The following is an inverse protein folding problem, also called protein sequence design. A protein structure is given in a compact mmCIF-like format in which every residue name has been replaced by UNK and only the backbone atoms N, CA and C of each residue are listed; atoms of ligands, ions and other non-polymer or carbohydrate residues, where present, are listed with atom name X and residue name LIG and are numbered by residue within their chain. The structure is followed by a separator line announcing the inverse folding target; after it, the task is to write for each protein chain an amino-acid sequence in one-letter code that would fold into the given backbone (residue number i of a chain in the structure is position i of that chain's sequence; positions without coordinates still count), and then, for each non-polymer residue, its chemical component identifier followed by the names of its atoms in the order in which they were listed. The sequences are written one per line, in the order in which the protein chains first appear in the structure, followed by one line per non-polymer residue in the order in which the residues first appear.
data_IF_587743099782
#
_entry.id   IF_587743099782
#
_cell.length_a   1.000
_cell.length_b   1.000
_cell.length_c   1.000
_cell.angle_alpha   90.00
_cell.angle_beta   90.00
_cell.angle_gamma   90.00
#
_symmetry.space_group_name_H-M   'P 1'
#
loop_
_entity.id
_entity.type
_entity.pdbx_description
1 polymer ?
#
# COMPACT_ATOMS: atom_id res chain seq x y z
N UNK A 1 -48.25 -39.57 -11.78
CA UNK A 1 -48.12 -38.38 -12.43
C UNK A 1 -47.15 -37.25 -11.81
N UNK A 2 -46.14 -37.20 -11.70
CA UNK A 2 -45.17 -36.37 -11.10
C UNK A 2 -44.04 -35.25 -11.61
N UNK A 3 -43.86 -34.29 -11.28
CA UNK A 3 -43.06 -32.92 -11.80
C UNK A 3 -43.47 -32.39 -13.03
N UNK A 4 -43.89 -30.76 -12.21
CA UNK A 4 -42.53 -29.91 -12.85
C UNK A 4 -42.11 -29.60 -11.46
N UNK A 5 -40.65 -29.97 -10.64
CA UNK A 5 -39.86 -29.58 -10.26
C UNK A 5 -38.79 -28.67 -10.45
N UNK A 6 -38.42 -27.63 -11.82
CA UNK A 6 -37.42 -27.04 -12.33
C UNK A 6 -37.77 -26.09 -12.67
N UNK A 7 -37.62 -25.33 -11.74
CA UNK A 7 -37.27 -23.49 -11.68
C UNK A 7 -37.04 -23.17 -10.28
N UNK A 8 -35.69 -23.24 -9.73
CA UNK A 8 -35.18 -22.70 -8.53
C UNK A 8 -33.33 -22.62 -8.52
N UNK A 9 -32.86 -22.71 -9.78
CA UNK A 9 -31.38 -22.91 -9.55
C UNK A 9 -30.38 -22.35 -10.56
N UNK A 10 -31.00 -20.87 -9.94
CA UNK A 10 -30.10 -19.52 -10.86
C UNK A 10 -29.83 -18.48 -9.76
N UNK A 11 -29.94 -18.70 -8.41
CA UNK A 11 -29.02 -17.63 -7.37
C UNK A 11 -28.08 -18.17 -7.30
N UNK A 12 -27.07 -17.09 -6.91
CA UNK A 12 -25.69 -16.87 -6.26
C UNK A 12 -24.88 -17.67 -6.38
N UNK A 13 -24.47 -17.35 -8.12
CA UNK A 13 -23.09 -17.13 -7.84
C UNK A 13 -22.91 -15.58 -7.94
N UNK A 14 -22.46 -15.24 -6.50
CA UNK A 14 -22.30 -14.00 -6.57
C UNK A 14 -20.66 -13.96 -6.76
N UNK A 15 -20.62 -12.89 -8.22
CA UNK A 15 -19.06 -12.58 -8.05
C UNK A 15 -18.31 -12.66 -6.90
N UNK A 16 -17.41 -13.34 -6.61
CA UNK A 16 -16.44 -13.35 -5.49
C UNK A 16 -15.94 -11.87 -5.54
N UNK A 17 -16.17 -11.16 -4.58
CA UNK A 17 -16.15 -9.34 -4.35
C UNK A 17 -14.29 -9.41 -5.04
N UNK A 18 -13.66 -9.29 -5.65
CA UNK A 18 -12.40 -9.24 -5.76
C UNK A 18 -12.25 -7.83 -4.98
N UNK A 19 -11.54 -7.92 -3.48
CA UNK A 19 -11.25 -6.43 -2.80
C UNK A 19 -9.96 -6.15 -3.48
N UNK A 20 -10.40 -4.64 -4.12
CA UNK A 20 -9.57 -3.84 -4.48
C UNK A 20 -8.16 -3.80 -3.41
N UNK A 21 -6.78 -3.46 -4.21
CA UNK A 21 -5.64 -2.81 -3.35
C UNK A 21 -5.93 -1.83 -3.97
N UNK A 22 -6.27 -0.96 -3.04
CA UNK A 22 -6.47 0.44 -3.58
C UNK A 22 -4.65 1.10 -3.14
N UNK A 23 -4.43 2.39 -3.70
CA UNK A 23 -3.05 3.01 -3.24
C UNK A 23 -3.34 4.62 -3.78
N UNK A 24 -2.74 5.04 -2.46
CA UNK A 24 -2.86 7.00 -1.98
C UNK A 24 -1.59 7.13 -2.73
N UNK A 25 -1.53 8.68 -3.42
CA UNK A 25 -0.66 9.63 -3.66
C UNK A 25 -0.97 11.13 -4.09
N UNK A 26 -0.39 11.88 -3.94
CA UNK A 26 -0.56 13.21 -3.73
C UNK A 26 -0.52 13.82 -5.05
N UNK A 27 -0.69 14.33 -5.73
CA UNK A 27 -1.29 15.05 -7.18
C UNK A 27 -0.14 16.67 -6.72
N UNK A 28 0.54 17.06 -7.77
CA UNK A 28 1.40 18.17 -7.69
C UNK A 28 0.60 19.38 -6.77
N UNK A 29 -0.12 19.65 -6.82
CA UNK A 29 -1.25 20.78 -5.82
C UNK A 29 -1.25 20.40 -4.46
N UNK A 30 -0.87 19.14 -4.04
CA UNK A 30 -1.19 18.80 -2.79
C UNK A 30 -2.56 18.18 -2.73
N UNK A 31 -3.02 17.55 -3.80
CA UNK A 31 -4.33 17.06 -3.40
C UNK A 31 -4.23 15.76 -2.59
N UNK A 32 -4.74 15.09 -1.82
CA UNK A 32 -4.26 13.35 -1.70
C UNK A 32 -5.95 12.86 -2.53
N UNK A 33 -4.63 11.98 -3.26
CA UNK A 33 -6.33 11.34 -4.48
C UNK A 33 -5.98 9.20 -3.97
N UNK A 34 -7.25 9.08 -3.90
CA UNK A 34 -6.80 7.56 -3.20
C UNK A 34 -7.71 6.82 -4.60
N UNK A 35 -7.06 5.70 -4.95
CA UNK A 35 -7.47 5.05 -6.11
C UNK A 35 -7.73 3.13 -5.53
N UNK A 36 -8.79 2.85 -6.78
CA UNK A 36 -9.21 1.76 -5.86
C UNK A 36 -10.28 1.43 -5.05
N UNK A 37 -10.36 2.59 -3.66
CA UNK A 37 -10.91 2.66 -3.07
C UNK A 37 -12.09 2.52 -2.73
N UNK A 38 -12.97 1.09 -2.36
CA UNK A 38 -14.17 1.07 -2.50
C UNK A 38 -14.55 1.20 -3.91
N UNK A 39 -13.82 0.42 -4.57
CA UNK A 39 -14.44 0.28 -6.35
C UNK A 39 -14.21 1.52 -7.41
N UNK A 40 -13.71 2.78 -6.64
CA UNK A 40 -13.68 4.09 -6.74
C UNK A 40 -12.29 5.06 -7.16
N UNK A 41 -12.24 5.97 -7.68
CA UNK A 41 -11.29 6.55 -7.73
C UNK A 41 -11.81 7.95 -6.86
N UNK A 42 -10.95 8.84 -5.64
CA UNK A 42 -11.51 10.04 -5.40
C UNK A 42 -10.47 11.12 -4.93
N UNK A 43 -10.96 11.86 -4.79
CA UNK A 43 -9.94 13.13 -4.30
C UNK A 43 -10.32 13.86 -3.22
N UNK A 44 -9.92 13.38 -2.25
CA UNK A 44 -10.04 14.11 -0.68
C UNK A 44 -10.14 15.58 -0.75
N UNK A 45 -9.06 16.61 -1.34
CA UNK A 45 -8.35 17.56 -1.37
C UNK A 45 -7.93 17.73 -0.95
N UNK A 46 -6.37 18.98 -0.42
CA UNK A 46 -5.55 19.36 0.43
C UNK A 46 -6.22 18.79 2.03
N UNK A 47 -4.89 19.32 2.32
CA UNK A 47 -4.97 18.42 4.16
C UNK A 47 -6.16 19.46 4.85
N UNK A 48 -6.39 20.74 4.55
CA UNK A 48 -7.12 21.37 5.08
C UNK A 48 -8.65 21.09 5.09
N UNK A 49 -8.58 20.50 3.84
CA UNK A 49 -10.32 20.07 4.06
C UNK A 49 -10.33 18.60 4.22
N UNK A 50 -9.07 17.98 4.78
CA UNK A 50 -9.64 16.25 5.72
C UNK A 50 -10.34 15.78 6.30
N UNK A 51 -10.63 16.67 7.54
CA UNK A 51 -11.19 16.12 9.01
C UNK A 51 -12.87 16.69 8.34
N UNK A 52 -13.26 17.58 7.46
CA UNK A 52 -14.91 17.60 7.65
C UNK A 52 -15.24 17.60 6.07
N UNK A 53 -14.49 18.11 4.75
CA UNK A 53 -14.88 18.12 3.65
C UNK A 53 -15.38 17.01 3.16
N UNK A 54 -15.81 16.47 1.72
CA UNK A 54 -16.37 15.70 0.90
C UNK A 54 -15.20 15.01 0.27
N UNK A 55 -14.90 13.83 -0.45
CA UNK A 55 -13.97 13.85 -1.19
C UNK A 55 -14.98 13.62 -2.70
N UNK A 56 -14.34 13.72 -3.55
CA UNK A 56 -14.86 13.68 -4.88
C UNK A 56 -14.84 12.85 -5.96
N UNK A 57 -15.56 11.84 -6.57
CA UNK A 57 -15.21 10.86 -7.30
C UNK A 57 -14.85 11.39 -8.70
N UNK A 58 -13.48 10.72 -8.84
CA UNK A 58 -12.57 10.87 -10.02
C UNK A 58 -12.83 9.71 -11.19
N UNK A 59 -13.16 8.70 -10.66
CA UNK A 59 -13.27 7.48 -11.19
C UNK A 59 -13.66 7.74 -13.11
N UNK A 60 -12.69 7.29 -13.69
CA UNK A 60 -12.89 7.33 -15.63
C UNK A 60 -12.70 6.18 -16.08
N UNK A 61 -12.92 6.06 -16.73
CA UNK A 61 -12.52 4.74 -18.00
C UNK A 61 -11.24 4.37 -18.39
N UNK A 62 -10.78 3.36 -18.25
CA UNK A 62 -9.32 2.56 -18.61
C UNK A 62 -8.51 2.63 -17.23
N UNK A 63 -9.16 3.13 -16.27
CA UNK A 63 -8.52 2.65 -15.19
C UNK A 63 -8.10 1.25 -15.06
N UNK A 64 -7.06 0.79 -13.90
CA UNK A 64 -7.07 -0.79 -13.24
C UNK A 64 -8.13 -1.11 -12.44
N UNK A 65 -8.27 -2.46 -12.49
CA UNK A 65 -9.23 -2.75 -11.72
C UNK A 65 -8.77 -3.21 -10.25
N UNK A 66 -7.50 -2.70 -10.07
CA UNK A 66 -7.22 -2.27 -8.70
C UNK A 66 -6.62 -3.76 -8.10
N UNK A 67 -6.95 -4.99 -8.68
CA UNK A 67 -6.84 -6.22 -8.52
C UNK A 67 -5.51 -7.05 -8.32
N UNK A 68 -4.09 -6.18 -8.53
CA UNK A 68 -3.14 -6.91 -8.25
C UNK A 68 -2.59 -7.22 -6.98
N UNK A 69 -1.62 -7.87 -6.71
CA UNK A 69 -0.29 -7.68 -5.63
C UNK A 69 0.41 -6.50 -5.07
N UNK A 70 0.04 -5.93 -4.27
CA UNK A 70 1.03 -4.82 -4.04
C UNK A 70 1.11 -3.94 -4.43
N UNK A 71 -0.24 -3.61 -5.38
CA UNK A 71 -0.59 -2.12 -5.81
C UNK A 71 0.26 -0.89 -5.35
N UNK A 72 1.18 -0.09 -5.90
CA UNK A 72 1.47 0.53 -4.81
C UNK A 72 1.70 1.79 -6.39
N UNK A 73 1.51 3.59 -6.01
CA UNK A 73 1.10 4.62 -6.24
C UNK A 73 2.36 5.62 -6.32
N UNK A 74 2.79 5.79 -7.08
CA UNK A 74 4.26 7.03 -7.47
C UNK A 74 3.60 8.48 -7.90
N UNK A 75 3.92 9.69 -7.37
CA UNK A 75 3.78 10.67 -8.17
C UNK A 75 5.14 11.35 -9.05
N UNK A 76 4.80 11.28 -10.38
CA UNK A 76 5.84 11.75 -11.36
C UNK A 76 5.29 13.40 -10.86
N UNK A 77 6.12 13.98 -10.43
CA UNK A 77 6.05 15.57 -9.68
C UNK A 77 6.09 16.46 -11.03
N UNK A 78 7.19 16.42 -11.74
CA UNK A 78 6.82 17.08 -12.97
C UNK A 78 6.01 17.33 -13.65
N UNK A 79 5.20 15.98 -14.12
CA UNK A 79 4.33 15.82 -15.44
C UNK A 79 3.24 15.68 -14.80
N UNK A 80 2.77 15.83 -13.21
CA UNK A 80 1.31 16.07 -12.53
C UNK A 80 0.34 14.21 -13.00
N UNK A 81 1.73 13.48 -13.10
CA UNK A 81 0.75 12.07 -13.06
C UNK A 81 1.15 11.00 -12.25
N UNK A 82 0.23 9.82 -11.90
CA UNK A 82 0.55 9.29 -10.94
C UNK A 82 0.60 7.92 -11.28
N UNK A 83 1.73 7.39 -11.28
CA UNK A 83 1.91 5.85 -11.91
C UNK A 83 1.85 4.43 -10.81
N UNK A 84 0.95 4.02 -11.53
CA UNK A 84 0.42 2.84 -10.43
C UNK A 84 1.36 1.47 -11.15
N UNK A 85 1.89 0.71 -10.14
CA UNK A 85 2.70 -0.30 -10.54
C UNK A 85 1.17 -1.61 -9.80
N UNK A 86 1.43 -2.88 -10.60
CA UNK A 86 0.55 -3.55 -9.91
C UNK A 86 -0.44 -3.43 -9.63
N UNK A 87 -1.36 -2.52 -10.25
CA UNK A 87 -2.65 -2.35 -10.21
C UNK A 87 -3.49 -3.16 -11.17
N UNK A 88 -3.11 -4.28 -11.92
CA UNK A 88 -3.97 -4.98 -12.71
C UNK A 88 -2.92 -6.53 -12.55
N UNK A 89 -3.93 -7.50 -11.81
CA UNK A 89 -3.44 -8.56 -11.75
C UNK A 89 -2.85 -9.96 -12.56
N UNK A 90 -3.72 -8.96 -14.06
CA UNK A 90 -3.84 -9.86 -15.56
C UNK A 90 -2.72 -8.88 -16.39
N UNK A 91 -1.87 -8.06 -15.71
CA UNK A 91 -0.79 -7.51 -16.34
C UNK A 91 0.08 -6.96 -15.56
N UNK A 92 0.54 -7.37 -14.43
CA UNK A 92 1.34 -7.03 -13.49
C UNK A 92 2.85 -6.42 -13.89
N UNK A 93 3.13 -6.26 -14.73
CA UNK A 93 3.98 -5.69 -15.51
C UNK A 93 4.17 -4.28 -16.23
N UNK A 94 2.91 -3.93 -16.15
CA UNK A 94 2.28 -2.73 -16.95
C UNK A 94 2.44 -1.72 -15.96
N UNK A 95 2.40 -0.47 -16.11
CA UNK A 95 2.62 0.75 -15.90
C UNK A 95 1.01 1.43 -16.27
N UNK A 96 0.28 1.74 -15.19
CA UNK A 96 -0.86 1.98 -15.32
C UNK A 96 -0.60 3.91 -14.98
N UNK A 97 -1.48 4.62 -15.88
CA UNK A 97 -0.65 6.43 -15.97
C UNK A 97 -2.34 6.90 -15.28
N UNK A 98 -2.30 7.42 -14.11
CA UNK A 98 -3.44 8.66 -13.88
C UNK A 98 -2.59 9.84 -14.28
N UNK A 99 -3.22 10.36 -15.40
CA UNK A 99 -2.84 12.56 -15.46
C UNK A 99 -4.01 12.99 -14.75
N UNK A 100 -3.18 13.24 -13.25
CA UNK A 100 -4.59 14.21 -12.81
C UNK A 100 -4.58 15.83 -13.19
N UNK A 101 -4.20 15.99 -14.39
CA UNK A 101 -4.66 17.06 -14.70
C UNK A 101 -6.20 17.35 -15.84
N UNK A 102 -5.58 15.98 -16.52
CA UNK A 102 -6.64 15.71 -17.93
C UNK A 102 -7.76 14.87 -17.03
N UNK A 103 -7.29 14.27 -16.13
CA UNK A 103 -8.17 13.33 -15.59
C UNK A 103 -8.76 11.74 -15.71
N UNK A 104 -7.41 11.63 -16.43
CA UNK A 104 -7.56 10.29 -17.39
C UNK A 104 -6.58 9.03 -17.42
N UNK A 105 -7.25 7.88 -17.37
CA UNK A 105 -6.50 6.89 -17.08
C UNK A 105 -5.56 6.62 -19.18
N UNK A 106 -4.38 5.99 -18.57
CA UNK A 106 -3.83 4.83 -19.89
C UNK A 106 -2.64 4.23 -19.09
N UNK A 107 -2.15 3.12 -19.87
CA UNK A 107 -1.55 2.06 -19.26
C UNK A 107 -0.50 2.07 -20.69
N UNK A 108 0.51 2.05 -19.94
CA UNK A 108 1.98 1.96 -20.62
C UNK A 108 2.42 0.68 -20.65
N UNK A 109 2.72 -0.42 -21.93
CA UNK A 109 2.98 -1.21 -22.03
C UNK A 109 4.43 -1.06 -21.83
N UNK A 110 5.20 -2.54 -20.99
CA UNK A 110 6.43 -2.88 -20.46
C UNK A 110 6.88 -4.50 -20.89
N UNK A 111 8.39 -4.10 -21.53
CA UNK A 111 8.75 -5.64 -21.52
C UNK A 111 9.71 -5.93 -20.21
N UNK A 112 9.16 -6.54 -19.54
CA UNK A 112 10.01 -7.93 -18.46
C UNK A 112 11.62 -8.09 -18.81
N UNK A 113 11.91 -8.44 -19.41
CA UNK A 113 13.32 -9.28 -19.85
C UNK A 113 13.16 -10.30 -18.50
N UNK A 114 14.38 -10.12 -17.60
CA UNK A 114 14.50 -11.06 -16.76
C UNK A 114 14.14 -10.52 -15.51
N UNK A 115 13.67 -9.27 -15.28
CA UNK A 115 12.81 -8.59 -14.57
C UNK A 115 11.30 -9.37 -13.75
N UNK A 116 11.25 -9.85 -12.86
CA UNK A 116 9.72 -10.46 -11.96
C UNK A 116 9.06 -9.37 -11.73
N UNK A 117 8.00 -9.36 -12.07
CA UNK A 117 6.85 -8.48 -11.75
C UNK A 117 5.99 -9.08 -10.73
N UNK A 118 6.35 -10.61 -10.12
CA UNK A 118 5.42 -11.01 -9.28
C UNK A 118 6.66 -10.84 -7.75
N UNK A 119 7.41 -10.41 -7.89
CA UNK A 119 8.25 -10.30 -6.51
C UNK A 119 9.58 -9.26 -6.72
N UNK A 120 8.80 -7.97 -6.56
CA UNK A 120 9.56 -6.65 -5.72
C UNK A 120 8.98 -5.55 -5.44
N UNK A 121 10.38 -4.62 -5.01
CA UNK A 121 10.02 -3.18 -4.55
C UNK A 121 10.80 -2.72 -5.38
N UNK A 122 9.89 -1.30 -5.61
CA UNK A 122 10.14 -0.38 -6.52
C UNK A 122 10.13 1.03 -5.89
N UNK A 123 11.30 1.76 -6.34
CA UNK A 123 11.13 3.36 -5.84
C UNK A 123 10.97 4.20 -7.29
N UNK A 124 10.47 5.67 -7.24
CA UNK A 124 10.34 5.95 -8.51
C UNK A 124 11.34 7.31 -8.01
N UNK A 125 12.04 7.57 -8.43
CA UNK A 125 13.41 8.69 -8.61
C UNK A 125 12.54 10.12 -8.68
N UNK A 126 12.95 10.91 -8.32
CA UNK A 126 11.78 12.36 -8.06
C UNK A 126 12.10 13.24 -9.31
N UNK A 127 13.81 13.11 -9.92
CA UNK A 127 14.40 14.25 -10.26
C UNK A 127 14.15 13.60 -12.33
N UNK A 128 14.27 12.00 -12.47
CA UNK A 128 14.80 11.48 -13.73
C UNK A 128 13.27 10.89 -14.32
N UNK A 129 12.42 10.90 -13.37
CA UNK A 129 11.16 9.75 -13.30
C UNK A 129 11.51 8.31 -13.79
N UNK A 130 12.57 7.85 -13.25
CA UNK A 130 12.95 6.34 -13.87
C UNK A 130 12.69 5.48 -12.10
N UNK A 131 12.29 4.41 -12.25
CA UNK A 131 12.18 3.65 -11.32
C UNK A 131 13.05 2.75 -11.06
N UNK A 132 13.39 2.80 -9.94
CA UNK A 132 14.74 1.34 -9.60
C UNK A 132 13.93 0.33 -8.43
N UNK A 133 14.32 -0.37 -8.81
CA UNK A 133 13.09 -2.05 -8.21
C UNK A 133 14.01 -3.00 -7.73
N UNK A 134 14.20 -3.26 -7.32
CA UNK A 134 14.83 -4.79 -6.15
C UNK A 134 14.14 -6.24 -6.88
N UNK A 135 14.65 -6.60 -7.34
CA UNK A 135 13.99 -8.13 -7.55
C UNK A 135 15.15 -9.29 -7.74
N UNK A 136 14.22 -10.12 -6.70
CA UNK A 136 15.76 -11.86 -6.80
C UNK A 136 17.04 -11.41 -6.79
N UNK A 137 17.41 -10.33 -6.09
CA UNK A 137 18.94 -9.78 -5.45
C UNK A 137 19.30 -9.31 -6.93
N UNK A 138 18.70 -8.39 -8.00
CA UNK A 138 19.40 -8.16 -9.28
C UNK A 138 18.51 -6.39 -8.93
N UNK A 139 19.25 -5.05 -9.13
CA UNK A 139 18.54 -4.13 -9.30
C UNK A 139 18.38 -3.81 -11.20
N UNK A 140 17.23 -3.18 -11.26
CA UNK A 140 16.44 -2.98 -12.51
C UNK A 140 16.32 -1.42 -12.56
N UNK A 141 15.95 -1.04 -13.45
CA UNK A 141 15.15 0.44 -13.50
C UNK A 141 14.36 0.47 -14.94
N UNK A 142 13.70 1.07 -15.12
CA UNK A 142 12.64 1.97 -16.19
C UNK A 142 12.93 2.79 -15.95
N UNK A 143 12.78 3.74 -17.06
CA UNK A 143 12.76 4.92 -17.53
C UNK A 143 11.56 5.26 -18.14
N UNK A 144 10.68 6.27 -17.32
CA UNK A 144 9.03 6.63 -17.49
C UNK A 144 9.45 8.23 -18.62
N UNK A 145 10.54 8.84 -18.56
CA UNK A 145 10.91 9.63 -19.36
C UNK A 145 9.78 10.62 -18.68
N UNK A 146 8.72 11.71 -19.69
CA UNK A 146 7.80 12.51 -18.93
C UNK A 146 6.36 12.22 -19.64
N UNK A 147 6.35 10.51 -19.25
CA UNK A 147 5.19 10.40 -19.84
C UNK A 147 3.68 10.64 -18.60
N UNK A 148 3.14 11.49 -19.58
CA UNK A 148 1.89 12.10 -18.47
C UNK A 148 0.47 10.94 -18.93
N UNK A 149 0.90 10.33 -20.32
CA UNK A 149 0.19 9.14 -20.91
C UNK A 149 0.78 8.25 -21.58
N UNK A 150 0.34 6.63 -21.56
CA UNK A 150 1.05 6.48 -22.19
C UNK A 150 1.68 6.02 -23.96
N UNK A 151 2.77 5.96 -24.22
CA UNK A 151 3.43 5.93 -25.49
C UNK A 151 2.77 4.83 -26.36
N UNK A 152 2.97 4.70 -27.72
CA UNK A 152 2.82 4.02 -28.34
C UNK A 152 3.43 2.11 -28.50
N UNK A 153 5.20 2.56 -27.40
CA UNK A 153 5.73 2.23 -28.06
C UNK A 153 6.55 1.59 -26.50
N UNK A 154 6.81 -0.24 -26.27
CA UNK A 154 6.72 -0.92 -25.03
C UNK A 154 7.96 -0.34 -24.36
N UNK A 155 7.77 0.19 -23.77
CA UNK A 155 9.68 0.26 -22.48
C UNK A 155 10.08 -1.07 -21.97
N UNK A 156 11.24 -0.78 -21.21
CA UNK A 156 11.98 -2.06 -21.05
C UNK A 156 12.54 -2.15 -19.45
N UNK A 157 12.14 -2.89 -18.78
CA UNK A 157 12.65 -3.14 -17.41
C UNK A 157 14.27 -3.31 -17.72
N UNK A 158 15.24 -2.86 -17.44
CA UNK A 158 16.87 -2.77 -18.06
C UNK A 158 17.72 -3.37 -16.67
N UNK A 159 18.19 -4.45 -16.71
CA UNK A 159 18.94 -5.28 -15.93
C UNK A 159 20.42 -4.12 -15.14
N UNK A 160 20.29 -4.01 -14.15
CA UNK A 160 21.72 -2.58 -14.42
C UNK A 160 22.97 -3.63 -14.02
N UNK A 161 22.77 -3.94 -12.64
CA UNK A 161 23.61 -4.61 -12.11
C UNK A 161 22.86 -5.62 -10.35
N UNK A 162 23.95 -7.05 -10.17
CA UNK A 162 23.25 -7.86 -9.32
C UNK A 162 23.58 -7.09 -7.62
N UNK A 163 22.91 -6.58 -6.86
CA UNK A 163 22.50 -6.25 -5.52
C UNK A 163 23.35 -6.99 -4.90
N UNK A 164 23.92 -6.28 -3.49
CA UNK A 164 25.43 -7.04 -2.80
C UNK A 164 24.44 -7.48 -2.01
N UNK A 165 23.10 -7.90 -1.56
CA UNK A 165 22.29 -8.27 -0.45
C UNK A 165 22.14 -10.03 -0.79
N UNK A 166 21.94 -10.48 0.54
CA UNK A 166 21.80 -12.09 0.35
C UNK A 166 20.76 -12.58 -0.14
N UNK A 167 20.46 -13.56 -1.00
CA UNK A 167 19.06 -13.97 -1.51
C UNK A 167 18.03 -14.37 -0.28
N UNK A 168 16.90 -13.51 -0.60
CA UNK A 168 15.67 -13.71 0.30
C UNK A 168 15.62 -12.17 1.17
N UNK A 169 16.65 -11.31 0.95
CA UNK A 169 16.40 -9.92 1.60
C UNK A 169 14.75 -9.46 0.97
N UNK A 170 14.36 -9.08 2.03
CA UNK A 170 12.75 -8.11 1.53
C UNK A 170 12.80 -6.79 2.04
N UNK A 171 13.46 -5.95 0.28
CA UNK A 171 13.75 -4.62 0.41
C UNK A 171 12.87 -3.59 1.26
N UNK A 172 13.33 -2.81 2.04
CA UNK A 172 12.86 -1.61 2.45
C UNK A 172 13.34 -0.07 1.88
N UNK A 173 13.16 0.05 0.70
CA UNK A 173 13.15 1.06 0.00
C UNK A 173 12.74 2.77 -0.23
N UNK A 174 13.81 3.56 0.46
CA UNK A 174 13.47 4.71 0.79
C UNK A 174 14.21 5.98 -0.22
N UNK A 175 13.83 7.03 -0.98
CA UNK A 175 14.30 8.05 -1.94
C UNK A 175 14.70 9.25 -1.09
N UNK A 176 16.01 9.68 -1.20
CA UNK A 176 16.44 10.93 -0.58
C UNK A 176 17.56 11.38 -1.69
N UNK A 177 17.74 12.69 -1.79
CA UNK A 177 19.14 13.20 -2.45
C UNK A 177 19.42 12.24 -4.19
N UNK A 178 18.35 12.07 -4.28
CA UNK A 178 18.72 10.76 -5.54
C UNK A 178 19.54 10.09 -5.13
N UNK A 179 19.28 9.05 -3.78
CA UNK A 179 20.06 8.14 -3.74
C UNK A 179 18.43 7.31 -3.07
N UNK A 180 19.07 6.07 -3.36
CA UNK A 180 18.01 4.88 -2.77
C UNK A 180 18.61 4.60 -1.69
N UNK A 181 17.90 4.41 -0.45
CA UNK A 181 18.28 4.05 1.16
C UNK A 181 17.81 2.66 1.25
N UNK A 182 18.55 1.63 1.63
CA UNK A 182 17.79 0.46 1.83
C UNK A 182 17.74 -0.02 3.08
N UNK A 183 17.36 0.07 3.93
CA UNK A 183 16.79 -0.52 5.40
C UNK A 183 16.79 -1.93 5.88
N UNK A 184 17.13 -2.29 6.89
CA UNK A 184 17.15 -3.79 7.14
C UNK A 184 17.27 -4.44 6.50
N UNK A 185 18.98 -4.07 5.94
CA UNK A 185 19.74 -4.90 4.99
C UNK A 185 20.62 -6.38 5.97
N UNK A 186 20.70 -7.30 6.16
CA UNK A 186 20.75 -8.67 6.84
C UNK A 186 22.40 -8.27 6.65
N UNK A 187 23.18 -8.08 8.10
CA UNK A 187 24.29 -7.96 8.54
C UNK A 187 24.75 -6.38 8.85
N UNK A 188 23.82 -5.45 8.15
CA UNK A 188 24.19 -4.29 8.54
C UNK A 188 23.53 -3.73 9.87
N UNK A 189 24.24 -2.51 10.44
CA UNK A 189 23.78 -2.31 12.06
C UNK A 189 22.41 -1.67 11.76
N UNK A 190 21.97 -2.20 13.25
CA UNK A 190 20.14 -1.23 12.99
C UNK A 190 20.97 0.16 13.34
N UNK A 191 19.43 1.01 12.45
CA UNK A 191 19.67 1.79 12.36
C UNK A 191 20.92 3.06 11.45
N UNK A 192 21.11 1.83 10.38
CA UNK A 192 21.68 2.56 9.30
C UNK A 192 21.16 1.91 8.11
N UNK A 193 21.84 2.55 7.06
CA UNK A 193 20.64 1.92 5.49
C UNK A 193 22.18 2.21 4.68
N UNK A 194 22.23 0.83 3.65
CA UNK A 194 22.60 0.84 2.49
C UNK A 194 22.62 1.82 1.66
N UNK A 195 22.96 2.32 0.68
CA UNK A 195 22.43 3.03 0.02
C UNK A 195 23.31 2.74 -1.88
N UNK A 196 22.43 3.32 -2.64
CA UNK A 196 22.53 3.10 -4.09
C UNK A 196 22.52 4.50 -4.43
N UNK A 197 23.72 4.78 -5.31
CA UNK A 197 24.09 6.70 -5.76
C UNK A 197 23.64 6.45 -7.45
N UNK A 198 22.38 7.67 -7.67
CA UNK A 198 21.63 7.04 -8.83
C UNK A 198 22.86 8.23 -9.97
N UNK A 199 22.58 9.05 -9.59
CA UNK A 199 23.96 9.29 -10.67
C UNK A 199 25.42 8.96 -11.31
N UNK A 200 25.76 7.93 -10.11
CA UNK A 200 27.09 7.09 -10.17
C UNK A 200 26.95 6.10 -10.85
N UNK A 201 25.74 5.66 -10.75
CA UNK A 201 25.42 3.59 -11.23
C UNK A 201 26.03 2.91 -10.12
N UNK A 202 26.15 3.08 -8.70
CA UNK A 202 26.76 2.20 -7.90
C UNK A 202 25.96 2.49 -6.88
N UNK A 203 26.58 1.11 -5.76
CA UNK A 203 26.34 0.72 -3.71
C UNK A 203 27.34 1.43 -3.68
N UNK A 204 27.44 2.09 -2.62
CA UNK A 204 28.27 2.53 -1.58
C UNK A 204 28.75 1.82 -0.89
N UNK A 205 29.88 1.74 -0.37
CA UNK A 205 30.71 0.98 0.18
C UNK A 205 30.31 0.69 1.88
N UNK A 206 30.04 1.70 2.44
CA UNK A 206 29.58 1.76 3.45
C UNK A 206 28.05 2.04 4.08
N UNK A 207 28.02 2.07 5.00
CA UNK A 207 26.18 2.01 5.46
C UNK A 207 26.71 3.17 6.06
N UNK A 208 25.67 3.94 5.81
CA UNK A 208 25.21 5.24 6.23
C UNK A 208 24.30 5.15 7.78
N UNK A 209 24.85 5.54 8.85
CA UNK A 209 24.13 5.60 10.13
C UNK A 209 23.29 6.91 10.43
N UNK A 210 21.70 7.01 10.86
CA UNK A 210 20.83 7.52 11.39
C UNK A 210 20.36 7.27 13.15
N UNK A 211 21.44 7.80 13.69
CA UNK A 211 20.93 8.17 15.23
C UNK A 211 19.76 8.40 15.36
N UNK A 212 19.29 7.98 16.41
CA UNK A 212 18.03 9.05 17.26
C UNK A 212 18.18 9.00 18.80
N UNK A 213 18.36 10.66 19.02
CA UNK A 213 18.26 10.95 20.20
C UNK A 213 18.42 9.85 21.61
N UNK A 214 17.60 9.01 21.07
CA UNK A 214 16.77 7.69 22.31
C UNK A 214 17.26 6.48 21.61
N UNK A 215 18.30 5.87 21.21
CA UNK A 215 18.42 4.94 20.51
C UNK A 215 18.72 4.36 19.22
N UNK A 216 18.62 3.56 18.49
CA UNK A 216 19.03 2.98 17.32
C UNK A 216 17.12 2.89 16.68
N UNK A 217 17.10 3.35 15.00
CA UNK A 217 15.81 2.06 14.75
C UNK A 217 16.12 1.15 14.36
N UNK A 218 14.90 0.09 14.94
CA UNK A 218 15.12 -1.40 14.74
C UNK A 218 15.49 -1.45 13.41
N UNK A 219 16.31 -2.92 13.24
CA UNK A 219 16.27 -3.38 12.12
C UNK A 219 15.46 -4.14 12.19
N UNK A 220 13.89 -3.84 11.73
CA UNK A 220 12.66 -5.02 11.15
C UNK A 220 12.39 -4.42 9.81
N UNK A 221 11.69 -5.40 9.04
CA UNK A 221 10.83 -5.20 7.84
C UNK A 221 9.76 -4.13 8.56
N UNK A 222 9.26 -3.30 6.97
CA UNK A 222 8.34 -2.53 7.11
C UNK A 222 7.98 -1.32 6.22
N UNK A 223 7.73 -0.38 6.04
CA UNK A 223 7.38 0.35 5.24
C UNK A 223 7.95 1.95 5.20
N UNK A 224 8.56 2.50 4.02
CA UNK A 224 8.65 3.76 3.99
C UNK A 224 7.78 4.60 3.19
N UNK A 225 8.21 6.33 3.03
CA UNK A 225 7.45 7.34 2.07
C UNK A 225 8.46 8.38 2.48
N UNK A 226 9.27 8.75 0.74
CA UNK A 226 10.04 9.80 1.20
C UNK A 226 8.99 11.17 0.95
N UNK A 227 9.00 12.24 2.02
CA UNK A 227 8.94 13.24 2.04
C UNK A 227 9.09 14.57 0.87
N UNK A 228 8.09 14.69 0.08
CA UNK A 228 8.57 15.36 -1.04
C UNK A 228 8.73 17.30 -0.60
N UNK A 229 9.17 17.86 -1.15
CA UNK A 229 9.70 19.28 -0.85
C UNK A 229 8.61 20.46 -2.10
N UNK A 230 8.59 21.51 -1.87
CA UNK A 230 7.83 22.50 -3.07
C UNK A 230 9.01 22.78 -4.23
N UNK A 231 10.30 22.59 -3.70
CA UNK A 231 11.28 22.70 -4.71
C UNK A 231 12.41 21.60 -4.49
N UNK A 232 13.43 21.26 -4.97
CA UNK A 232 14.34 20.34 -5.13
C UNK A 232 14.26 18.87 -4.96
N UNK A 233 15.41 18.27 -4.16
CA UNK A 233 15.47 16.68 -4.10
C UNK A 233 14.58 16.10 -2.84
N UNK A 234 14.06 15.28 -2.19
CA UNK A 234 13.86 15.14 -1.12
C UNK A 234 15.03 15.25 -0.05
N UNK A 235 14.42 14.91 1.02
CA UNK A 235 15.62 15.53 2.06
C UNK A 235 15.34 14.21 3.36
N UNK A 236 14.40 13.88 3.24
CA UNK A 236 14.07 13.08 4.45
C UNK A 236 13.03 11.99 4.13
N UNK A 237 12.89 10.67 4.70
CA UNK A 237 11.77 9.75 4.33
C UNK A 237 11.35 9.45 5.48
N UNK A 238 10.32 8.74 5.93
CA UNK A 238 9.17 8.34 7.20
C UNK A 238 9.97 6.66 6.56
N UNK A 239 10.03 6.00 7.91
CA UNK A 239 10.42 4.62 8.20
C UNK A 239 9.54 4.12 9.09
N UNK A 240 8.18 3.24 9.14
CA UNK A 240 7.15 2.54 9.89
C UNK A 240 7.43 1.10 9.65
N UNK A 241 7.78 0.67 10.77
CA UNK A 241 8.10 -0.44 11.51
C UNK A 241 6.94 -1.67 10.89
N UNK A 242 6.80 -2.65 10.16
CA UNK A 242 5.34 -3.68 10.45
C UNK A 242 4.44 -3.76 10.83
N UNK A 243 5.20 -3.68 12.74
CA UNK A 243 4.17 -3.33 13.67
C UNK A 243 3.90 -1.94 14.33
N UNK A 244 4.05 -1.26 13.52
CA UNK A 244 3.77 0.17 13.31
C UNK A 244 3.94 0.93 14.48
N UNK A 245 4.51 0.52 15.47
CA UNK A 245 4.99 0.91 17.02
C UNK A 245 5.23 2.47 16.66
N UNK A 246 6.25 2.73 16.14
CA UNK A 246 6.54 4.11 15.81
C UNK A 246 6.78 4.60 14.36
N UNK A 247 6.86 6.10 14.55
CA UNK A 247 7.56 6.60 12.99
C UNK A 247 8.80 7.74 13.00
N UNK A 248 9.64 6.87 12.31
CA UNK A 248 11.18 7.35 12.17
C UNK A 248 10.85 8.27 11.00
N UNK A 249 11.52 9.40 11.49
CA UNK A 249 12.04 9.82 10.39
C UNK A 249 13.44 10.94 10.24
N UNK A 250 13.94 10.18 8.70
CA UNK A 250 15.44 10.18 8.67
C UNK A 250 15.58 11.62 7.80
N UNK A 251 16.97 12.08 8.17
CA UNK A 251 17.16 13.39 7.23
C UNK A 251 18.35 13.17 7.06
N UNK A 252 18.47 12.67 5.95
CA UNK A 252 19.99 12.35 4.81
C UNK A 252 20.67 13.56 4.49
N UNK A 253 20.50 14.86 5.08
CA UNK A 253 21.50 15.94 4.91
C UNK A 253 22.40 15.96 6.47
N UNK A 254 21.10 15.80 7.27
CA UNK A 254 21.81 15.72 8.68
C UNK A 254 22.12 14.58 9.60
N UNK A 255 22.00 13.21 8.73
CA UNK A 255 21.80 11.84 9.28
C UNK A 255 21.30 11.62 10.40
N UNK A 256 20.15 12.32 10.59
CA UNK A 256 19.77 11.75 11.68
C UNK A 256 18.23 11.96 11.75
N UNK A 257 17.78 11.08 12.92
CA UNK A 257 16.49 10.72 13.02
C UNK A 257 15.32 10.97 14.28
N UNK A 258 14.70 11.41 13.51
CA UNK A 258 13.30 11.67 14.48
C UNK A 258 11.93 10.77 15.05
N UNK A 259 12.06 10.65 16.49
CA UNK A 259 11.12 9.44 16.50
C UNK A 259 9.62 10.31 16.58
N UNK A 260 8.78 9.91 15.69
CA UNK A 260 7.11 10.10 16.23
C UNK A 260 6.29 8.93 16.56
N UNK A 261 5.09 9.42 17.15
CA UNK A 261 4.27 8.36 17.08
C UNK A 261 3.77 7.21 15.90
N UNK A 262 3.98 6.45 16.60
CA UNK A 262 3.26 5.62 15.06
C UNK A 262 2.02 5.69 14.88
N UNK A 263 1.54 5.14 13.94
CA UNK A 263 -0.31 5.14 13.34
C UNK A 263 -0.92 4.69 14.44
N UNK A 264 -2.29 5.15 14.46
CA UNK A 264 -3.50 4.66 15.17
C UNK A 264 -3.72 3.65 15.17
N UNK A 265 -4.22 3.03 13.38
CA UNK A 265 -4.30 1.58 13.15
C UNK A 265 -3.53 1.06 12.70
N UNK A 266 -2.92 -0.03 14.04
CA UNK A 266 -1.77 -0.96 13.60
C UNK A 266 -2.53 -2.16 12.55
N UNK A 267 -1.13 -1.73 11.81
CA UNK A 267 -1.51 -2.97 10.00
C UNK A 267 -0.48 -3.08 9.54
N UNK A 268 0.16 -4.46 9.79
CA UNK A 268 1.24 -4.57 8.34
C UNK A 268 1.36 -4.41 7.38
N UNK A 269 -0.22 -4.29 6.59
CA UNK A 269 -0.32 -4.69 5.46
C UNK A 269 -0.52 -2.99 4.72
N UNK A 270 -0.29 -1.88 6.26
CA UNK A 270 -0.67 -0.88 5.35
C UNK A 270 0.43 -0.18 4.44
N UNK A 271 0.34 0.74 3.63
CA UNK A 271 1.24 1.38 2.75
C UNK A 271 1.22 2.81 3.11
N UNK A 272 1.82 3.86 3.00
CA UNK A 272 2.15 4.95 3.52
C UNK A 272 2.69 6.26 1.94
N UNK A 273 2.10 6.85 2.09
CA UNK A 273 2.48 8.18 1.07
C UNK A 273 2.69 9.37 2.13
N UNK A 274 4.22 9.86 1.36
CA UNK A 274 4.41 11.45 1.71
C UNK A 274 3.90 12.38 1.09
N UNK A 275 3.17 13.32 1.56
CA UNK A 275 3.31 15.29 0.78
C UNK A 275 4.69 15.85 1.31
N UNK A 276 4.45 17.00 1.30
CA UNK A 276 5.30 17.81 1.93
C UNK A 276 5.31 18.29 3.47
N UNK A 277 3.87 18.31 3.91
CA UNK A 277 3.47 18.41 4.61
C UNK A 277 2.75 17.48 5.72
N UNK A 278 2.25 16.21 5.36
CA UNK A 278 2.27 15.02 5.85
C UNK A 278 2.08 13.78 5.35
N UNK A 279 2.41 12.95 6.31
CA UNK A 279 2.70 11.31 6.43
C UNK A 279 1.09 10.69 5.92
N UNK A 280 0.51 10.16 5.09
CA UNK A 280 -0.76 9.13 5.11
C UNK A 280 -0.26 7.92 4.88
N UNK A 281 -1.31 7.22 5.45
CA UNK A 281 -1.01 5.69 5.91
C UNK A 281 -3.02 5.55 5.27
N UNK A 282 -3.01 4.29 4.65
CA UNK A 282 -3.47 3.45 3.60
C UNK A 282 -3.88 2.43 4.42
N UNK A 283 -4.83 1.38 5.46
CA UNK A 283 -4.74 0.62 6.06
C UNK A 283 -5.28 -0.26 5.07
N UNK A 284 -5.05 -1.89 5.57
CA UNK A 284 -5.81 -3.14 4.53
C UNK A 284 -7.35 -3.04 4.28
N UNK A 285 -7.61 -2.04 5.10
CA UNK A 285 -9.32 -2.50 5.30
C UNK A 285 -9.79 -0.94 4.75
N UNK A 286 -8.84 -0.29 3.89
CA UNK A 286 -9.42 0.96 3.45
C UNK A 286 -9.78 2.57 4.19
N UNK A 287 -8.86 1.79 5.44
CA UNK A 287 -8.89 3.38 6.51
C UNK A 287 -7.93 4.22 6.18
N UNK A 288 -8.03 5.55 6.03
CA UNK A 288 -6.79 6.53 5.21
C UNK A 288 -6.49 7.25 6.56
N UNK A 289 -5.46 7.52 6.96
CA UNK A 289 -5.13 8.28 8.32
C UNK A 289 -3.85 9.43 8.03
N UNK A 290 -3.68 10.48 8.29
CA UNK A 290 -2.56 11.14 8.58
C UNK A 290 -1.85 11.28 9.21
N UNK A 291 -0.85 11.38 9.40
CA UNK A 291 0.25 12.45 10.67
C UNK A 291 1.08 14.11 10.05
N UNK A 292 0.33 15.14 10.88
CA UNK A 292 1.34 16.49 9.88
C UNK A 292 2.25 16.05 9.99
N UNK A 293 3.02 16.61 9.13
CA UNK A 293 4.85 17.11 9.66
C UNK A 293 5.19 18.27 9.19
N UNK A 294 5.94 18.75 9.97
CA UNK A 294 6.72 19.84 9.53
C UNK A 294 8.24 19.75 9.07
N UNK A 295 8.51 19.86 7.90
CA UNK A 295 9.80 19.80 7.74
C UNK A 295 10.83 20.44 8.88
N UNK A 296 10.62 22.23 9.11
CA UNK A 296 11.58 22.81 9.52
C UNK A 296 11.58 23.06 11.44
N UNK A 297 10.22 21.69 12.02
CA UNK A 297 9.56 22.32 12.95
C UNK A 297 9.85 20.92 13.73
N UNK A 298 10.49 20.34 14.31
CA UNK A 298 11.24 18.95 15.35
C UNK A 298 9.94 19.11 16.43
N UNK A 299 9.76 20.00 16.87
CA UNK A 299 9.06 20.20 18.66
C UNK A 299 7.33 20.32 17.90
N UNK A 300 6.80 20.50 17.22
CA UNK A 300 5.42 20.55 16.61
C UNK A 300 5.58 19.00 15.56
N UNK A 301 6.60 18.46 15.35
CA UNK A 301 6.31 17.16 14.98
C UNK A 301 6.13 16.02 15.98
N UNK A 302 7.00 16.36 17.36
CA UNK A 302 7.05 15.46 18.36
C UNK A 302 5.57 15.69 18.97
N UNK A 303 4.48 16.15 18.89
CA UNK A 303 3.30 16.79 19.28
C UNK A 303 2.05 16.26 18.08
N UNK A 304 2.78 15.79 17.12
CA UNK A 304 1.65 15.43 15.86
C UNK A 304 1.04 14.34 16.22
N UNK A 305 -0.61 14.16 16.00
CA UNK A 305 -0.94 12.80 16.36
C UNK A 305 -1.76 12.39 15.08
N UNK A 306 -1.66 10.75 14.53
CA UNK A 306 -2.56 10.86 13.88
C UNK A 306 -3.69 10.59 13.16
N UNK A 307 -4.44 11.24 12.81
CA UNK A 307 -5.80 12.13 12.66
C UNK A 307 -6.37 10.91 11.22
N UNK A 308 -7.95 10.57 10.97
CA UNK A 308 -8.36 10.21 9.71
C UNK A 308 -8.66 11.39 9.12
N UNK A 309 -8.42 10.86 7.85
CA UNK A 309 -9.25 11.75 6.64
C UNK A 309 -10.76 11.51 6.36
N UNK A 310 -11.36 12.20 7.47
CA UNK A 310 -12.62 12.10 7.17
C UNK A 310 -13.12 12.48 5.88
N UNK A 311 -12.96 12.83 4.74
CA UNK A 311 -13.76 13.26 3.98
C UNK A 311 -13.54 12.16 2.98
N UNK A 312 -12.38 11.21 2.81
CA UNK A 312 -12.53 9.56 2.23
C UNK A 312 -13.35 8.59 3.40
N UNK A 313 -13.47 8.90 4.69
CA UNK A 313 -14.12 8.14 5.26
C UNK A 313 -15.35 8.10 5.03
N UNK A 314 -16.19 9.32 5.09
CA UNK A 314 -17.33 9.32 4.65
C UNK A 314 -17.92 9.09 2.71
N UNK A 315 -17.04 8.73 2.18
CA UNK A 315 -17.22 9.06 0.71
C UNK A 315 -16.68 7.28 0.86
N UNK A 316 -16.16 6.45 1.01
CA UNK A 316 -15.75 4.83 1.10
C UNK A 316 -14.82 4.90 2.46
N UNK A 317 -15.96 4.17 3.48
CA UNK A 317 -16.22 3.97 4.61
C UNK A 317 -15.01 2.89 4.28
N UNK A 318 -14.16 2.24 5.77
CA UNK A 318 -13.13 1.24 5.63
C UNK A 318 -14.25 -0.04 6.22
N UNK A 319 -14.06 -1.46 5.33
CA UNK A 319 -14.69 -1.81 5.60
C UNK A 319 -14.37 -3.13 7.24
N UNK A 320 -15.96 -2.94 7.60
CA UNK A 320 -15.96 -3.24 9.04
C UNK A 320 -15.53 -4.63 8.47
N UNK A 321 -15.26 -5.63 9.61
CA UNK A 321 -15.22 -7.22 9.86
C UNK A 321 -16.98 -7.23 9.59
N UNK A 322 -17.22 -7.99 8.59
CA UNK A 322 -18.60 -8.40 8.55
C UNK A 322 -18.92 -9.48 9.25
N UNK A 323 -19.03 -9.43 11.05
CA UNK A 323 -20.42 -9.87 11.74
C UNK A 323 -21.58 -10.26 11.20
N UNK A 324 -21.48 -11.63 10.50
CA UNK A 324 -22.60 -12.36 9.80
C UNK A 324 -24.15 -12.06 10.88
N UNK A 325 -24.97 -10.72 10.85
CA UNK A 325 -26.14 -10.84 11.09
C UNK A 325 -27.25 -10.39 9.78
N UNK A 326 -27.78 -11.60 9.59
CA UNK A 326 -28.86 -11.81 8.74
C UNK A 326 -29.79 -10.65 8.77
N UNK A 327 -31.05 -10.26 7.76
CA UNK A 327 -32.25 -9.80 8.34
C UNK A 327 -32.01 -8.38 8.68
N UNK A 328 -32.51 -7.57 7.45
CA UNK A 328 -33.39 -6.26 7.29
C UNK A 328 -34.58 -7.06 6.99
N UNK A 329 -35.57 -6.46 7.61
CA UNK A 329 -36.68 -6.60 7.12
C UNK A 329 -37.76 -5.90 7.21
N UNK A 330 -37.61 -4.76 6.35
CA UNK A 330 -38.94 -3.41 6.99
C UNK A 330 -40.62 -3.87 6.56
N UNK A 331 -41.08 -3.85 7.81
CA UNK A 331 -42.49 -3.48 7.74
C UNK A 331 -43.00 -2.58 8.29
N UNK A 332 -43.72 -2.04 8.50
CA UNK A 332 -45.04 -0.90 9.09
C UNK A 332 -46.08 -1.46 9.57
N UNK A 333 -46.13 -0.68 10.85
CA UNK A 333 -46.90 -1.02 12.15
C UNK A 333 -47.27 -1.33 13.38
N UNK A 334 -47.75 0.08 13.17
CA UNK A 334 -48.08 0.42 14.88
C UNK A 334 -48.93 0.02 15.86
N UNK A 335 -48.87 -0.37 16.90
CA UNK A 335 -49.73 0.08 18.32
C UNK A 335 -48.85 -0.33 19.35
N UNK A 336 -49.50 0.37 20.47
CA UNK A 336 -49.02 0.29 21.81
C UNK A 336 -49.47 -1.22 22.67
N UNK A 337 -48.92 -1.69 23.36
CA UNK A 337 -49.12 -1.73 24.87
C UNK A 337 -48.33 -2.52 25.64
N UNK A 338 -48.37 -1.80 26.97
CA UNK A 338 -48.10 -1.38 28.22
C UNK A 338 -47.45 -2.92 29.11
N UNK A 339 -46.42 -3.27 29.71
CA UNK A 339 -46.76 -4.67 30.92
C UNK A 339 -45.24 -4.72 31.20
N UNK A 340 -45.07 -4.16 33.00
CA UNK A 340 -43.89 -4.55 33.69
C UNK A 340 -44.32 -6.29 33.98
N UNK A 341 -42.91 -6.72 34.14
CA UNK A 341 -42.47 -7.68 35.11
C UNK A 341 -41.16 -7.83 35.45
N UNK A 342 -40.82 -7.86 36.71
CA UNK A 342 -39.29 -8.28 36.81
C UNK A 342 -39.19 -9.87 36.65
N UNK A 343 -38.01 -9.77 36.30
CA UNK A 343 -37.42 -10.91 36.61
C UNK A 343 -35.74 -10.97 36.95
N UNK A 344 -35.10 -11.00 37.69
CA UNK A 344 -33.86 -11.38 38.28
C UNK A 344 -33.64 -12.74 37.57
N UNK A 345 -32.19 -12.77 37.64
CA UNK A 345 -31.26 -13.61 37.67
C UNK A 345 -30.03 -13.60 37.13
N UNK A 346 -29.44 -13.84 38.27
CA UNK A 346 -27.59 -13.43 38.07
C UNK A 346 -26.75 -14.70 37.23
N UNK A 347 -25.29 -14.19 36.33
CA UNK A 347 -24.21 -14.58 36.18
C UNK A 347 -23.24 -14.20 36.10
N UNK A 348 -22.66 -14.14 37.17
CA UNK A 348 -20.81 -14.36 37.25
C UNK A 348 -20.44 -13.91 36.47
N UNK A 349 -19.31 -12.88 36.83
CA UNK A 349 -18.28 -12.41 36.87
C UNK A 349 -16.79 -13.98 36.11
N UNK A 350 -16.42 -13.75 35.16
CA UNK A 350 -15.55 -14.69 34.99
C UNK A 350 -14.26 -14.20 34.20
N UNK A 351 -13.46 -13.75 34.57
CA UNK A 351 -12.06 -13.50 33.52
C UNK A 351 -11.69 -14.55 33.14
N UNK A 352 -11.24 -14.43 32.25
CA UNK A 352 -9.78 -15.85 31.70
C UNK A 352 -8.99 -14.71 30.80
N UNK A 353 -7.76 -15.10 31.14
CA UNK A 353 -6.30 -14.29 30.84
C UNK A 353 -6.68 -15.22 30.03
N UNK A 354 -6.20 -15.10 28.07
CA UNK A 354 -6.02 -15.41 27.29
C UNK A 354 -4.56 -15.46 26.25
N UNK A 355 -3.88 -16.26 26.45
CA UNK A 355 -2.18 -15.51 26.32
C UNK A 355 -2.40 -15.70 24.76
N UNK A 356 -2.07 -15.14 23.82
CA UNK A 356 -1.79 -15.07 22.62
C UNK A 356 -0.96 -16.13 22.11
N UNK A 357 -0.94 -17.17 21.69
CA UNK A 357 -0.18 -17.99 20.89
C UNK A 357 -0.04 -17.18 19.63
N UNK A 358 1.30 -17.31 19.64
CA UNK A 358 2.47 -16.60 17.98
C UNK A 358 1.96 -17.87 16.78
N UNK A 359 1.44 -18.19 16.23
CA UNK A 359 1.54 -19.23 15.26
C UNK A 359 2.63 -18.03 13.74
N UNK A 360 3.54 -19.16 13.48
CA UNK A 360 4.58 -19.03 12.67
C UNK A 360 3.75 -19.19 11.14
N UNK A 361 3.43 -18.41 10.08
CA UNK A 361 3.08 -18.98 8.79
C UNK A 361 4.27 -19.30 8.03
N UNK A 362 4.89 -20.81 7.91
CA UNK A 362 5.83 -21.18 7.43
C UNK A 362 4.80 -22.44 6.41
N UNK A 363 5.41 -22.11 4.77
CA UNK A 363 4.97 -22.37 3.82
C UNK A 363 6.07 -23.96 3.46
N UNK A 364 5.04 -24.79 3.13
CA UNK A 364 5.74 -26.12 1.93
C UNK A 364 4.16 -26.48 1.82
N UNK A 365 4.55 -26.82 0.10
CA UNK A 365 4.14 -27.34 -1.58
C UNK A 365 3.23 -28.67 -0.64
N UNK A 366 2.14 -28.72 -1.04
CA UNK A 366 1.73 -30.15 -1.85
C UNK A 366 1.19 -30.34 -2.86
N UNK A 367 2.32 -31.30 -3.56
CA UNK A 367 2.12 -32.01 -5.24
C UNK A 367 0.30 -32.80 -5.12
N UNK A 368 0.27 -32.21 -6.92
CA UNK A 368 -1.41 -32.49 -7.14
C UNK A 368 -1.08 -34.25 -7.77
N UNK A 369 -0.35 -35.16 -7.42
CA UNK A 369 -0.63 -36.26 -7.90
C UNK A 369 -1.63 -36.68 -9.33
N UNK A 370 -1.63 -37.02 -10.10
CA UNK A 370 -2.78 -37.60 -10.87
C UNK A 370 -2.40 -38.76 -10.79
N UNK A 371 -3.73 -39.70 -10.85
CA UNK A 371 -4.04 -40.88 -10.71
C UNK A 371 -5.25 -41.40 -10.70
N UNK A 372 -5.66 -41.97 -12.56
CA UNK A 372 -7.36 -42.28 -12.44
C UNK A 372 -6.95 -43.46 -13.40
N UNK A 373 -6.76 -44.47 -12.64
CA UNK A 373 -7.20 -45.48 -12.74
C UNK A 373 -8.36 -45.93 -13.14
N UNK A 374 -9.12 -46.88 -14.68
CA UNK A 374 -10.49 -46.91 -15.11
C UNK A 374 -10.42 -47.63 -16.23
N UNK A 375 -10.49 -49.09 -15.86
CA UNK A 375 -10.16 -49.87 -16.82
C UNK A 375 -11.44 -50.16 -18.37
N UNK A 376 -10.83 -50.49 -19.40
CA UNK A 376 -12.14 -51.44 -19.90
C UNK A 376 -12.22 -51.54 -21.50
N UNK A 377 -11.39 -52.74 -21.65
CA UNK A 377 -12.40 -53.44 -22.68
C UNK A 377 -12.31 -53.69 -24.29
N UNK A 378 -11.68 -54.49 -24.89
CA UNK A 378 -11.87 -55.12 -25.96
C UNK A 378 -12.34 -54.40 -27.55
N UNK A 379 -11.76 -54.86 -29.00
CA UNK A 379 -11.71 -55.81 -29.55
C UNK A 379 -10.81 -55.78 -31.06
N UNK A 380 -10.72 -56.57 -31.21
CA UNK A 380 -9.91 -57.00 -33.12
C UNK A 380 -8.60 -56.69 -32.97
#
# INVERSE_FOLDING_TARGET
MFSPLLTLVALFVSPAAVRASPCVAFDTTWNLLAFGLDGKDWNAGTQDTWASGTATDITTSGRPPFDGTNTTCFLSQYTNAIYVTNGDKSSPSSIHIYDATAKSWSTQAVTTGSFDPSSFNAILDHDTNVFYALSHGELFHLDMGLLKAANSTSLQWVDVEKAPYADGYQPVMALAQNHVFFLNVPGTPAGSADIYVIHFDYFQPDAQAFPTSNGVIPATYGQTASFFQDQGVQEAFAFIPSDSSATYVLNVQSNTTQTLAGPSTKDAGATYFAGINSLVQLDSKGGVSYLPFNPSGASANAAAQWSKVGSLAKAAPPSSSVSSSSSATSSSGTTKQSGSSNSSSSSSSSSPNGAAAVAPRGIVWAILGAAILGSGALLV
#
